data_IF_628644246414
#
_entry.id   IF_628644246414
#
_cell.length_a   1.000
_cell.length_b   1.000
_cell.length_c   1.000
_cell.angle_alpha   90.00
_cell.angle_beta   90.00
_cell.angle_gamma   90.00
#
_symmetry.space_group_name_H-M   'P 1'
#
loop_
_entity.id
_entity.type
_entity.pdbx_description
1 polymer ?
#
# COMPACT_ATOMS: atom_id res chain seq x y z
N UNK A 1 -46.37 -63.99 -16.81
CA UNK A 1 -47.21 -63.15 -15.98
C UNK A 1 -45.84 -62.61 -14.70
N UNK A 2 -44.84 -61.60 -15.17
CA UNK A 2 -43.86 -61.44 -13.97
C UNK A 2 -43.66 -59.81 -14.21
N UNK A 3 -43.55 -59.48 -13.25
CA UNK A 3 -43.38 -57.89 -13.34
C UNK A 3 -42.94 -57.25 -11.84
N UNK A 4 -41.52 -57.90 -11.52
CA UNK A 4 -40.41 -57.13 -10.45
C UNK A 4 -40.74 -55.43 -10.46
N UNK A 5 -41.20 -54.87 -9.95
CA UNK A 5 -41.03 -53.59 -9.65
C UNK A 5 -39.57 -52.88 -9.30
N UNK A 6 -38.71 -52.68 -10.23
CA UNK A 6 -37.53 -51.76 -9.88
C UNK A 6 -38.19 -50.66 -9.33
N UNK A 7 -37.37 -50.25 -8.21
CA UNK A 7 -37.52 -48.50 -8.03
C UNK A 7 -36.30 -48.06 -8.59
N UNK A 8 -36.75 -47.35 -9.94
CA UNK A 8 -35.25 -46.26 -10.00
C UNK A 8 -35.15 -44.71 -9.14
N UNK A 9 -34.14 -44.80 -8.24
CA UNK A 9 -33.95 -43.73 -7.51
C UNK A 9 -33.30 -42.75 -8.81
N UNK A 10 -34.03 -41.12 -8.69
CA UNK A 10 -33.53 -40.69 -9.98
C UNK A 10 -32.67 -39.41 -8.85
N UNK A 11 -31.35 -39.48 -8.44
CA UNK A 11 -30.72 -38.21 -7.59
C UNK A 11 -30.61 -37.52 -8.79
N UNK A 12 -31.59 -36.46 -8.41
CA UNK A 12 -31.11 -35.00 -9.59
C UNK A 12 -30.55 -33.87 -8.65
N UNK A 13 -29.16 -33.88 -8.14
CA UNK A 13 -28.44 -32.90 -7.49
C UNK A 13 -27.32 -32.06 -8.91
N UNK A 14 -28.23 -31.14 -9.28
CA UNK A 14 -27.90 -30.47 -10.97
C UNK A 14 -27.20 -29.36 -10.37
N UNK A 15 -25.51 -29.66 -9.32
CA UNK A 15 -24.98 -28.23 -9.76
C UNK A 15 -24.55 -27.94 -11.13
N UNK A 16 -25.12 -26.51 -10.72
CA UNK A 16 -25.19 -25.73 -12.05
C UNK A 16 -23.89 -25.28 -12.13
N UNK A 17 -23.50 -25.99 -13.39
CA UNK A 17 -22.20 -25.54 -14.20
C UNK A 17 -22.34 -23.82 -14.29
N UNK A 18 -21.08 -23.20 -14.27
CA UNK A 18 -20.86 -22.04 -14.50
C UNK A 18 -20.39 -21.90 -15.67
N UNK A 19 -21.29 -22.50 -16.66
CA UNK A 19 -20.84 -22.44 -18.03
C UNK A 19 -20.34 -20.95 -18.69
N UNK A 20 -19.36 -20.93 -18.45
CA UNK A 20 -18.31 -19.76 -19.26
C UNK A 20 -18.60 -20.14 -21.11
N UNK A 21 -19.60 -19.26 -21.18
CA UNK A 21 -19.02 -18.71 -22.87
C UNK A 21 -18.31 -17.54 -22.86
N UNK A 22 -16.88 -17.95 -22.55
CA UNK A 22 -16.09 -16.84 -23.50
C UNK A 22 -15.04 -18.05 -24.19
N UNK A 23 -14.68 -17.03 -25.53
CA UNK A 23 -14.48 -18.39 -26.67
C UNK A 23 -12.87 -17.84 -26.33
N UNK A 24 -12.66 -17.21 -25.23
CA UNK A 24 -11.45 -17.25 -24.89
C UNK A 24 -10.60 -18.17 -23.47
N UNK A 25 -11.45 -18.65 -22.80
CA UNK A 25 -11.07 -19.54 -21.87
C UNK A 25 -10.74 -20.77 -22.35
N UNK A 26 -9.23 -21.06 -22.00
CA UNK A 26 -8.77 -22.31 -22.50
C UNK A 26 -8.78 -23.58 -21.49
N UNK A 27 -8.43 -22.81 -20.45
CA UNK A 27 -8.42 -24.20 -18.99
C UNK A 27 -9.20 -23.43 -17.97
N UNK A 28 -9.82 -24.54 -16.77
CA UNK A 28 -10.53 -24.32 -15.65
C UNK A 28 -10.56 -25.24 -14.78
N UNK A 29 -9.85 -25.14 -13.50
CA UNK A 29 -9.93 -25.57 -12.45
C UNK A 29 -11.25 -25.21 -11.16
N UNK A 30 -11.52 -25.72 -10.59
CA UNK A 30 -12.56 -25.65 -9.87
C UNK A 30 -11.74 -26.04 -8.20
N UNK A 31 -11.76 -25.70 -7.48
CA UNK A 31 -10.83 -26.23 -5.84
C UNK A 31 -12.09 -26.62 -5.23
N UNK A 32 -11.71 -27.40 -4.51
CA UNK A 32 -12.61 -28.30 -3.68
C UNK A 32 -13.56 -28.85 -4.27
N UNK A 33 -13.76 -29.03 -6.07
CA UNK A 33 -14.48 -29.97 -6.84
C UNK A 33 -13.53 -30.90 -7.04
N UNK A 34 -13.84 -32.32 -6.50
CA UNK A 34 -13.33 -33.97 -6.59
C UNK A 34 -12.84 -33.99 -8.37
N UNK A 35 -13.88 -33.73 -8.88
CA UNK A 35 -13.75 -34.21 -10.63
C UNK A 35 -12.63 -33.21 -11.16
N UNK A 36 -13.31 -31.84 -10.61
CA UNK A 36 -12.27 -30.72 -11.37
C UNK A 36 -10.75 -31.22 -11.42
N UNK A 37 -10.60 -31.42 -9.85
CA UNK A 37 -9.03 -31.29 -9.51
C UNK A 37 -8.31 -32.73 -9.50
N UNK A 38 -9.31 -33.64 -10.07
CA UNK A 38 -8.84 -34.75 -10.63
C UNK A 38 -8.46 -35.10 -11.34
N UNK A 39 -9.34 -34.24 -12.66
CA UNK A 39 -8.68 -33.82 -14.03
C UNK A 39 -7.44 -33.10 -14.32
N UNK A 40 -7.00 -32.35 -13.49
CA UNK A 40 -6.32 -31.47 -13.37
C UNK A 40 -4.82 -31.83 -11.91
N UNK A 41 -5.05 -32.82 -11.93
CA UNK A 41 -4.09 -34.11 -11.30
C UNK A 41 -4.12 -33.22 -9.81
N UNK A 42 -4.34 -32.25 -9.08
CA UNK A 42 -3.79 -31.46 -8.13
C UNK A 42 -3.79 -32.18 -6.91
N UNK A 43 -2.30 -32.20 -6.40
CA UNK A 43 -2.04 -32.05 -4.99
C UNK A 43 -2.16 -31.13 -4.07
N UNK A 44 -2.36 -31.05 -2.87
CA UNK A 44 -3.00 -30.23 -2.23
C UNK A 44 -1.86 -30.94 -1.06
N UNK A 45 -0.77 -29.67 0.00
CA UNK A 45 0.11 -29.73 0.62
C UNK A 45 -0.45 -28.97 2.18
N UNK A 46 -0.82 -29.16 3.66
CA UNK A 46 -1.22 -28.11 4.68
C UNK A 46 -2.70 -27.48 3.59
N UNK A 47 -3.78 -27.99 3.10
CA UNK A 47 -4.64 -27.58 2.41
C UNK A 47 -6.03 -28.10 3.03
N UNK A 48 -6.74 -27.78 3.40
CA UNK A 48 -8.37 -27.76 3.79
C UNK A 48 -9.30 -27.25 2.52
N UNK A 49 -10.18 -28.11 2.03
CA UNK A 49 -11.69 -27.60 1.57
C UNK A 49 -12.21 -27.06 2.85
N UNK A 50 -13.06 -26.19 2.16
CA UNK A 50 -13.72 -25.18 2.60
C UNK A 50 -15.31 -25.38 1.84
N UNK A 51 -16.32 -25.14 2.62
CA UNK A 51 -17.99 -24.57 1.97
C UNK A 51 -17.91 -23.02 2.21
N UNK A 52 -17.13 -22.43 0.78
CA UNK A 52 -17.04 -21.39 0.75
C UNK A 52 -18.66 -20.71 0.57
N UNK A 53 -18.32 -19.35 0.60
CA UNK A 53 -19.44 -18.68 0.12
C UNK A 53 -20.52 -18.51 -1.13
N UNK A 54 -22.00 -18.43 -0.74
CA UNK A 54 -22.83 -18.73 -1.90
C UNK A 54 -22.85 -20.72 -2.06
N UNK A 55 -22.01 -21.15 -0.54
CA UNK A 55 -22.11 -22.98 -1.12
C UNK A 55 -20.83 -23.14 -1.66
N UNK A 56 -20.05 -22.40 -2.16
CA UNK A 56 -19.25 -22.98 -3.34
C UNK A 56 -18.01 -23.54 -2.48
N UNK A 57 -17.64 -24.49 -2.95
CA UNK A 57 -16.41 -25.49 -2.88
C UNK A 57 -15.20 -24.01 -3.01
N UNK A 58 -14.21 -24.04 -1.82
CA UNK A 58 -12.71 -23.81 -2.48
C UNK A 58 -11.75 -24.17 -1.57
N UNK A 59 -10.76 -23.84 -1.86
CA UNK A 59 -9.63 -24.65 -0.71
C UNK A 59 -8.53 -23.22 -0.06
N UNK A 60 -8.76 -23.68 1.19
CA UNK A 60 -7.30 -22.65 2.12
C UNK A 60 -6.10 -23.26 1.92
N UNK A 61 -4.98 -22.50 2.07
CA UNK A 61 -4.25 -23.15 2.54
C UNK A 61 -3.63 -22.69 3.98
N UNK A 62 -2.30 -23.58 4.80
CA UNK A 62 -2.77 -23.33 6.14
C UNK A 62 -1.13 -23.13 6.41
N UNK A 63 -1.18 -22.85 8.11
CA UNK A 63 0.17 -22.71 8.43
C UNK A 63 0.76 -23.48 8.34
N UNK A 64 2.04 -23.86 8.46
CA UNK A 64 3.12 -24.54 8.73
C UNK A 64 3.14 -25.38 9.77
N UNK A 65 3.15 -26.43 10.20
CA UNK A 65 3.08 -26.91 11.16
C UNK A 65 4.33 -26.97 12.58
N UNK A 66 5.39 -26.46 11.95
CA UNK A 66 6.54 -25.84 12.62
C UNK A 66 6.79 -24.37 12.13
N UNK A 67 7.34 -23.31 13.13
CA UNK A 67 7.29 -22.01 12.89
C UNK A 67 7.94 -21.94 11.59
N UNK A 68 7.43 -21.00 10.64
CA UNK A 68 7.85 -20.88 9.68
C UNK A 68 7.39 -19.94 8.79
N UNK A 69 7.61 -19.65 7.71
CA UNK A 69 6.65 -18.38 6.72
C UNK A 69 6.03 -19.24 5.34
N UNK A 70 6.88 -20.45 5.16
CA UNK A 70 5.98 -21.05 4.04
C UNK A 70 4.95 -21.57 4.58
N UNK A 71 3.77 -21.85 4.20
CA UNK A 71 2.32 -22.48 4.52
C UNK A 71 2.04 -23.47 3.49
N UNK A 72 0.69 -23.83 3.21
CA UNK A 72 0.45 -24.82 1.93
C UNK A 72 0.69 -24.57 0.94
N UNK A 73 0.79 -25.50 0.03
CA UNK A 73 1.07 -25.72 -1.14
C UNK A 73 0.16 -26.02 -1.94
N UNK A 74 -1.14 -25.86 -3.08
CA UNK A 74 -1.55 -26.93 -4.50
C UNK A 74 -0.43 -26.47 -5.58
N UNK A 75 -0.30 -27.65 -6.20
CA UNK A 75 -0.10 -27.93 -7.39
C UNK A 75 -0.70 -28.44 -8.18
N UNK A 76 -0.73 -28.01 -10.02
CA UNK A 76 -2.07 -28.71 -11.10
C UNK A 76 -1.44 -28.19 -11.98
N UNK A 77 -1.79 -29.26 -12.72
CA UNK A 77 -1.60 -29.10 -14.13
C UNK A 77 -2.32 -28.43 -15.57
N UNK A 78 -2.12 -27.41 -16.16
CA UNK A 78 -3.41 -26.48 -16.81
C UNK A 78 -2.79 -26.67 -18.30
N UNK A 79 -4.03 -26.16 -19.50
CA UNK A 79 -3.49 -26.64 -20.70
C UNK A 79 -2.68 -25.02 -20.97
N UNK A 80 -2.80 -24.99 -21.82
CA UNK A 80 -1.96 -23.73 -22.14
C UNK A 80 -2.15 -23.20 -23.64
N UNK A 81 -1.68 -22.28 -24.33
CA UNK A 81 -1.80 -21.80 -25.79
C UNK A 81 -0.19 -21.70 -26.05
N UNK A 82 0.06 -22.87 -27.02
CA UNK A 82 1.75 -22.83 -27.58
C UNK A 82 2.21 -21.52 -28.46
N UNK A 83 1.29 -20.83 -28.99
CA UNK A 83 1.37 -19.69 -29.97
C UNK A 83 1.15 -18.55 -29.57
N UNK A 84 0.69 -18.58 -28.29
CA UNK A 84 -0.23 -17.00 -28.03
C UNK A 84 0.32 -16.52 -26.52
N UNK A 85 0.60 -15.41 -26.01
CA UNK A 85 0.27 -15.08 -24.68
C UNK A 85 -0.80 -15.72 -24.11
N UNK A 86 -0.51 -16.04 -22.73
CA UNK A 86 -1.19 -16.96 -21.82
C UNK A 86 -1.60 -15.82 -20.48
N UNK A 87 -2.59 -16.05 -19.97
CA UNK A 87 -2.76 -15.79 -18.40
C UNK A 87 -3.55 -16.24 -17.78
N UNK A 88 -3.21 -16.42 -16.57
CA UNK A 88 -3.77 -16.80 -15.43
C UNK A 88 -4.94 -15.62 -14.67
N UNK A 89 -6.30 -16.08 -14.60
CA UNK A 89 -6.95 -15.71 -13.28
C UNK A 89 -7.54 -16.27 -12.42
N UNK A 90 -7.34 -15.84 -11.42
CA UNK A 90 -7.84 -16.37 -9.75
C UNK A 90 -9.02 -15.88 -9.19
N UNK A 91 -10.01 -16.73 -8.84
CA UNK A 91 -11.64 -16.29 -7.95
C UNK A 91 -11.11 -16.37 -6.83
N UNK A 92 -11.57 -15.22 -6.40
CA UNK A 92 -11.56 -14.88 -4.64
C UNK A 92 -12.88 -14.78 -4.10
N UNK A 93 -13.37 -14.72 -2.92
CA UNK A 93 -14.06 -13.98 -2.29
C UNK A 93 -13.77 -12.67 -1.27
N UNK A 94 -14.29 -11.49 -1.89
CA UNK A 94 -13.71 -10.25 -1.72
C UNK A 94 -14.37 -9.52 -0.11
N UNK A 95 -14.99 -10.50 0.63
CA UNK A 95 -15.28 -10.55 1.95
C UNK A 95 -14.25 -10.98 3.05
N UNK A 96 -13.27 -11.72 3.02
CA UNK A 96 -12.68 -12.53 2.93
C UNK A 96 -11.21 -11.65 3.38
N UNK A 97 -11.06 -11.26 5.06
CA UNK A 97 -10.05 -10.46 5.84
C UNK A 97 -9.15 -11.58 6.69
N UNK A 98 -8.46 -10.81 6.43
CA UNK A 98 -7.42 -11.79 8.09
C UNK A 98 -6.37 -10.44 8.72
N UNK A 99 -6.25 -10.41 9.91
CA UNK A 99 -5.10 -9.07 10.45
C UNK A 99 -3.82 -9.85 10.04
N UNK A 100 -3.44 -10.84 9.78
CA UNK A 100 -1.93 -10.87 9.17
C UNK A 100 -1.36 -10.77 7.75
N UNK A 101 -2.41 -10.21 7.08
CA UNK A 101 -1.96 -10.24 5.64
C UNK A 101 -1.65 -11.20 4.95
N UNK A 102 -1.67 -12.66 5.19
CA UNK A 102 -0.94 -13.58 4.35
C UNK A 102 -1.17 -13.39 2.70
N UNK A 103 -0.27 -14.18 2.21
CA UNK A 103 0.33 -13.81 0.76
C UNK A 103 0.28 -14.73 -0.09
N UNK A 104 -0.59 -14.89 -1.11
CA UNK A 104 -0.59 -15.88 -2.40
C UNK A 104 0.22 -15.48 -3.81
N UNK A 105 1.56 -16.57 -3.38
CA UNK A 105 2.87 -17.00 -4.93
C UNK A 105 1.83 -17.68 -5.48
N UNK A 106 2.42 -17.57 -7.19
CA UNK A 106 2.15 -18.10 -7.71
C UNK A 106 3.64 -18.76 -8.84
N UNK A 107 3.59 -20.13 -8.68
CA UNK A 107 4.89 -20.94 -9.09
C UNK A 107 4.51 -21.39 -10.01
N UNK A 108 5.27 -21.36 -11.25
CA UNK A 108 5.35 -22.12 -12.86
C UNK A 108 7.04 -23.22 -12.99
N UNK A 109 6.66 -24.31 -12.55
CA UNK A 109 7.23 -25.34 -12.87
C UNK A 109 8.35 -24.99 -11.56
N UNK A 110 8.25 -24.79 -10.48
CA UNK A 110 9.16 -24.63 -9.11
C UNK A 110 9.69 -22.82 -9.30
N UNK A 111 9.11 -22.17 -10.22
CA UNK A 111 10.27 -20.84 -10.43
C UNK A 111 8.59 -19.82 -10.14
N UNK A 112 9.03 -18.86 -9.08
CA UNK A 112 8.33 -17.52 -8.85
C UNK A 112 7.87 -17.42 -9.72
N UNK A 113 6.24 -16.63 -10.17
CA UNK A 113 5.96 -15.62 -11.06
C UNK A 113 5.68 -14.43 -10.34
N UNK A 114 6.47 -13.17 -10.78
CA UNK A 114 5.95 -12.18 -10.13
C UNK A 114 7.14 -11.47 -8.79
N UNK A 115 7.00 -10.75 -8.44
CA UNK A 115 7.76 -10.05 -6.95
C UNK A 115 7.44 -10.30 -5.72
N UNK A 116 7.96 -10.48 -4.90
CA UNK A 116 7.25 -9.86 -3.58
C UNK A 116 6.98 -8.39 -3.08
N UNK A 117 7.61 -7.60 -3.07
CA UNK A 117 7.46 -6.25 -3.05
C UNK A 117 7.60 -5.85 -3.95
N UNK A 118 6.37 -4.69 -4.38
CA UNK A 118 6.84 -3.84 -5.55
C UNK A 118 7.50 -3.58 -6.73
N UNK A 119 6.88 -4.94 -7.37
CA UNK A 119 7.42 -5.17 -8.71
C UNK A 119 6.08 -5.09 -9.93
N UNK A 120 6.50 -4.50 -11.04
CA UNK A 120 5.90 -4.89 -12.40
C UNK A 120 4.87 -6.41 -12.42
N UNK A 121 5.22 -7.29 -12.22
CA UNK A 121 4.07 -8.48 -11.40
C UNK A 121 4.24 -8.81 -10.18
N UNK A 122 2.38 -8.40 -9.31
CA UNK A 122 2.87 -8.35 -8.44
C UNK A 122 2.69 -9.83 -7.63
N UNK A 123 2.58 -10.39 -6.49
CA UNK A 123 1.83 -11.92 -5.79
C UNK A 123 0.24 -12.17 -6.31
N UNK A 124 0.14 -13.31 -6.40
CA UNK A 124 -1.53 -13.86 -6.51
C UNK A 124 -2.33 -13.08 -5.56
N UNK A 125 -1.92 -13.04 -3.92
CA UNK A 125 -2.97 -12.47 -3.93
C UNK A 125 -2.03 -11.85 -2.63
N UNK A 126 -2.57 -10.23 -1.71
CA UNK A 126 -2.68 -10.34 -0.69
C UNK A 126 -3.84 -10.18 0.01
N UNK A 127 -4.12 -11.14 1.51
CA UNK A 127 -5.21 -10.32 2.02
C UNK A 127 -4.50 -9.27 2.94
N UNK A 128 -5.73 -8.55 3.51
CA UNK A 128 -6.00 -7.56 4.01
C UNK A 128 -7.32 -7.58 5.31
N UNK A 129 -6.54 -6.65 6.14
CA UNK A 129 -7.32 -6.54 7.89
C UNK A 129 -8.64 -6.01 7.26
N UNK A 130 -9.13 -5.46 6.29
CA UNK A 130 -10.33 -5.22 5.58
C UNK A 130 -10.94 -5.46 4.20
N UNK A 131 -12.38 -5.54 3.79
CA UNK A 131 -12.40 -6.66 2.63
C UNK A 131 -12.32 -5.44 1.79
N UNK A 132 -11.84 -6.51 0.34
CA UNK A 132 -11.53 -5.90 -1.12
C UNK A 132 -12.57 -5.59 -1.82
N UNK A 133 -13.98 -6.67 -1.64
CA UNK A 133 -15.17 -6.73 -2.21
C UNK A 133 -15.96 -7.13 -1.66
N UNK A 134 -16.98 -6.69 -0.59
CA UNK A 134 -17.59 -6.95 0.31
C UNK A 134 -18.55 -8.30 -0.07
N UNK A 135 -18.84 -8.18 -0.67
CA UNK A 135 -20.38 -8.61 -1.76
C UNK A 135 -20.41 -9.71 -2.60
N UNK A 136 -18.60 -9.14 -3.45
CA UNK A 136 -18.26 -10.17 -4.97
C UNK A 136 -17.40 -10.87 -4.59
N UNK A 137 -17.23 -11.89 -5.31
CA UNK A 137 -16.15 -12.47 -5.74
C UNK A 137 -15.61 -11.24 -6.33
N UNK A 138 -13.78 -11.53 -6.23
CA UNK A 138 -12.90 -10.77 -7.04
C UNK A 138 -12.13 -11.45 -7.57
N UNK A 139 -11.42 -11.31 -9.02
CA UNK A 139 -10.64 -11.67 -10.04
C UNK A 139 -9.44 -10.88 -10.02
N UNK A 140 -8.18 -11.97 -9.83
CA UNK A 140 -7.07 -11.26 -10.48
C UNK A 140 -6.11 -11.82 -10.98
N UNK A 141 -6.00 -11.32 -12.44
CA UNK A 141 -4.99 -11.66 -13.92
C UNK A 141 -3.90 -11.52 -13.57
N UNK A 142 -3.04 -12.64 -14.10
CA UNK A 142 -1.90 -12.36 -14.37
C UNK A 142 -1.03 -12.86 -15.61
N UNK A 143 -0.45 -12.01 -16.50
CA UNK A 143 0.35 -12.63 -17.53
C UNK A 143 1.29 -13.80 -17.34
N UNK A 144 1.44 -14.98 -17.94
CA UNK A 144 1.92 -16.24 -17.60
C UNK A 144 3.08 -15.91 -18.13
N UNK A 145 4.86 -15.78 -17.84
CA UNK A 145 5.50 -15.78 -18.48
C UNK A 145 6.06 -16.57 -19.90
N UNK A 146 5.97 -15.90 -21.26
CA UNK A 146 6.17 -16.27 -22.22
C UNK A 146 7.14 -17.55 -22.50
N UNK A 147 8.01 -17.23 -21.97
CA UNK A 147 9.52 -17.93 -22.16
C UNK A 147 9.18 -19.18 -21.20
N UNK A 148 8.40 -19.26 -20.48
CA UNK A 148 7.49 -20.88 -19.72
C UNK A 148 6.30 -21.36 -20.26
N UNK A 149 5.60 -20.75 -21.26
CA UNK A 149 4.48 -21.05 -22.35
C UNK A 149 4.34 -21.24 -23.15
N UNK A 150 5.47 -20.87 -23.83
CA UNK A 150 5.66 -20.93 -25.54
C UNK A 150 6.24 -22.38 -26.13
N UNK A 151 5.66 -22.76 -26.94
CA UNK A 151 5.62 -23.86 -27.43
C UNK A 151 5.09 -25.51 -27.20
N UNK A 152 4.55 -24.99 -25.38
CA UNK A 152 4.22 -25.95 -24.63
C UNK A 152 2.46 -25.99 -24.94
N UNK A 153 1.99 -27.15 -24.67
CA UNK A 153 0.47 -27.42 -24.65
C UNK A 153 -0.48 -27.40 -23.26
N UNK A 154 0.67 -28.00 -22.02
CA UNK A 154 0.78 -27.98 -20.71
C UNK A 154 1.94 -27.76 -19.83
N UNK A 155 1.43 -27.48 -18.54
CA UNK A 155 2.39 -26.84 -17.57
C UNK A 155 1.84 -27.18 -16.30
N UNK A 156 3.00 -27.06 -15.46
CA UNK A 156 1.90 -27.36 -13.74
C UNK A 156 2.55 -26.10 -13.18
N UNK A 157 1.59 -25.55 -12.72
CA UNK A 157 1.60 -24.69 -12.20
C UNK A 157 0.98 -24.91 -9.96
N UNK A 158 1.59 -24.02 -9.62
CA UNK A 158 1.73 -24.22 -8.17
C UNK A 158 0.97 -22.76 -7.32
N UNK A 159 0.15 -22.61 -6.57
CA UNK A 159 -0.06 -21.78 -5.67
C UNK A 159 0.24 -21.81 -4.14
N UNK A 160 1.38 -21.65 -3.43
CA UNK A 160 2.02 -21.44 -2.54
C UNK A 160 1.29 -20.35 -0.93
N UNK A 161 1.32 -20.60 0.51
CA UNK A 161 0.61 -19.36 0.82
C UNK A 161 1.99 -18.75 1.83
N UNK A 162 2.06 -17.56 1.81
CA UNK A 162 3.02 -17.83 2.47
C UNK A 162 2.96 -16.27 4.01
N UNK A 163 3.73 -16.19 4.87
CA UNK A 163 3.53 -14.71 5.73
C UNK A 163 3.70 -13.70 5.19
N UNK A 164 3.23 -12.76 5.88
CA UNK A 164 3.33 -11.11 5.43
C UNK A 164 4.51 -10.88 5.41
N UNK A 165 4.87 -9.91 4.49
CA UNK A 165 6.24 -9.14 4.95
C UNK A 165 6.55 -7.62 4.78
N UNK A 166 7.30 -7.51 5.29
CA UNK A 166 7.53 -5.81 5.97
C UNK A 166 8.80 -5.08 5.20
N UNK A 167 8.43 -4.60 3.77
CA UNK A 167 9.50 -4.53 2.50
C UNK A 167 10.57 -3.66 3.13
N UNK A 168 10.22 -2.99 4.21
CA UNK A 168 11.53 -2.30 4.64
C UNK A 168 12.53 -2.79 5.92
N UNK A 169 12.40 -4.04 5.81
CA UNK A 169 13.00 -5.13 6.76
C UNK A 169 14.96 -5.33 5.80
N UNK A 170 15.71 -5.17 6.90
CA UNK A 170 17.11 -4.66 6.29
C UNK A 170 17.57 -6.16 6.57
N UNK A 171 16.77 -7.15 7.18
CA UNK A 171 17.39 -8.91 7.37
C UNK A 171 15.81 -9.61 6.84
N UNK A 172 16.36 -10.79 6.76
CA UNK A 172 15.29 -11.72 6.15
C UNK A 172 14.47 -11.82 6.81
N UNK A 173 14.26 -11.93 8.75
CA UNK A 173 13.50 -12.33 9.50
C UNK A 173 12.94 -10.96 10.12
N UNK A 174 13.51 -9.83 9.60
CA UNK A 174 12.71 -8.41 9.97
C UNK A 174 11.25 -8.36 8.41
N UNK A 175 12.28 -8.38 6.83
CA UNK A 175 11.42 -8.84 6.00
C UNK A 175 10.28 -9.65 5.75
N UNK A 176 10.60 -11.07 5.77
CA UNK A 176 9.44 -11.97 6.03
C UNK A 176 8.69 -12.32 7.52
N UNK A 177 7.56 -12.98 7.64
CA UNK A 177 7.42 -12.68 8.93
C UNK A 177 6.64 -14.27 8.86
N UNK A 178 6.55 -15.16 9.62
CA UNK A 178 5.96 -16.41 10.00
C UNK A 178 4.71 -16.48 9.21
N UNK A 179 3.80 -17.30 8.68
CA UNK A 179 2.31 -17.59 8.69
C UNK A 179 2.24 -18.30 10.09
N UNK A 180 0.93 -17.59 10.09
CA UNK A 180 0.29 -18.02 11.60
C UNK A 180 -1.38 -18.12 11.46
N UNK A 181 -1.57 -17.89 10.07
CA UNK A 181 -3.23 -17.89 10.03
C UNK A 181 -3.02 -18.12 8.35
N UNK A 182 -4.26 -19.32 8.16
CA UNK A 182 -4.93 -19.83 7.29
C UNK A 182 -4.46 -18.16 5.68
N UNK A 183 -4.85 -18.78 4.88
CA UNK A 183 -4.83 -18.08 3.45
C UNK A 183 -6.33 -17.61 3.66
N UNK A 184 -7.10 -16.41 2.40
CA UNK A 184 -8.07 -16.70 1.94
C UNK A 184 -8.45 -17.78 1.38
N UNK A 185 -9.77 -18.37 1.13
CA UNK A 185 -10.00 -18.97 -0.14
C UNK A 185 -10.06 -19.05 -1.36
N UNK A 186 -9.66 -19.58 -2.46
CA UNK A 186 -9.05 -20.08 -3.36
C UNK A 186 -10.32 -20.96 -3.84
N UNK A 187 -10.88 -19.83 -4.61
CA UNK A 187 -12.31 -21.02 -5.46
C UNK A 187 -11.96 -21.60 -7.10
N UNK A 188 -11.56 -20.39 -7.39
CA UNK A 188 -10.99 -21.14 -9.28
C UNK A 188 -9.89 -20.37 -9.98
N UNK A 189 -9.55 -21.29 -10.48
CA UNK A 189 -8.49 -20.27 -11.59
C UNK A 189 -8.68 -20.98 -12.92
N UNK A 190 -8.41 -19.69 -14.24
CA UNK A 190 -9.01 -19.84 -15.58
C UNK A 190 -7.52 -19.55 -16.19
N UNK A 191 -7.45 -20.20 -17.55
CA UNK A 191 -6.02 -19.90 -18.37
C UNK A 191 -7.18 -19.64 -19.54
N UNK A 192 -6.12 -18.05 -20.34
CA UNK A 192 -7.30 -17.62 -21.19
C UNK A 192 -6.12 -16.65 -21.98
N UNK A 193 -6.08 -16.64 -22.99
CA UNK A 193 -5.01 -15.85 -24.30
C UNK A 193 -5.32 -14.11 -24.08
N UNK A 194 -6.12 -13.11 -23.32
CA UNK A 194 -6.40 -12.19 -23.15
C UNK A 194 -6.13 -11.31 -21.90
N UNK A 195 -5.63 -10.51 -21.85
CA UNK A 195 -5.34 -9.81 -20.75
C UNK A 195 -6.50 -9.62 -19.60
N UNK A 196 -7.42 -9.64 -20.52
CA UNK A 196 -8.85 -9.17 -19.49
C UNK A 196 -10.10 -10.78 -19.50
N UNK A 197 -10.09 -11.38 -18.48
CA UNK A 197 -11.34 -11.90 -18.45
C UNK A 197 -12.42 -11.37 -18.61
N UNK A 198 -13.62 -12.28 -19.58
CA UNK A 198 -14.73 -11.48 -19.47
C UNK A 198 -15.63 -12.82 -19.04
N UNK A 199 -16.10 -12.89 -17.89
CA UNK A 199 -17.11 -14.00 -17.31
C UNK A 199 -18.38 -13.66 -17.60
N UNK A 200 -19.41 -14.55 -17.80
CA UNK A 200 -20.58 -14.32 -17.65
C UNK A 200 -21.19 -14.13 -16.41
N UNK A 201 -21.78 -12.62 -16.00
CA UNK A 201 -21.59 -12.62 -14.72
C UNK A 201 -23.46 -13.16 -14.09
N UNK A 202 -22.88 -13.90 -13.22
CA UNK A 202 -23.62 -14.41 -12.29
C UNK A 202 -24.40 -14.06 -11.23
N UNK A 203 -25.59 -12.95 -10.92
CA UNK A 203 -26.24 -12.51 -9.86
C UNK A 203 -26.95 -13.54 -8.82
N UNK A 204 -26.41 -14.57 -8.93
CA UNK A 204 -26.56 -15.57 -7.84
C UNK A 204 -25.58 -15.83 -6.89
N UNK A 205 -24.75 -15.20 -7.55
CA UNK A 205 -23.16 -15.24 -6.83
C UNK A 205 -22.80 -13.86 -6.11
N UNK A 206 -23.61 -13.21 -5.78
CA UNK A 206 -23.17 -11.35 -5.36
C UNK A 206 -24.61 -11.83 -4.41
N UNK A 207 -23.65 -10.60 -3.04
CA UNK A 207 -24.74 -10.33 -2.19
C UNK A 207 -25.46 -8.75 -2.70
N UNK A 208 -26.28 -8.72 -1.68
CA UNK A 208 -26.58 -7.29 -1.66
C UNK A 208 -26.05 -7.09 -0.89
N UNK A 209 -25.89 -5.77 -1.79
CA UNK A 209 -24.80 -4.20 -1.30
C UNK A 209 -26.00 -3.44 -0.49
N UNK A 210 -26.07 -3.30 0.35
CA UNK A 210 -26.99 -1.65 1.11
C UNK A 210 -26.12 -1.15 0.69
N UNK A 211 -26.57 -0.17 -0.67
CA UNK A 211 -26.20 0.88 -1.02
C UNK A 211 -25.05 1.39 0.13
N UNK A 212 -23.93 1.38 0.06
CA UNK A 212 -22.98 2.82 0.97
C UNK A 212 -23.52 3.78 0.66
N UNK A 213 -24.37 4.17 2.03
CA UNK A 213 -24.69 5.36 2.28
C UNK A 213 -23.68 6.27 2.36
N UNK A 214 -22.83 6.82 1.20
CA UNK A 214 -22.24 7.32 1.24
C UNK A 214 -22.11 9.25 2.01
N UNK A 215 -22.03 9.20 3.18
CA UNK A 215 -22.27 10.68 3.74
C UNK A 215 -22.08 11.09 2.69
N UNK A 216 -23.29 12.43 2.24
CA UNK A 216 -22.88 13.55 1.73
C UNK A 216 -21.79 14.47 1.99
N UNK A 217 -21.72 14.39 2.74
CA UNK A 217 -21.10 15.45 3.80
C UNK A 217 -20.05 14.46 5.34
N UNK A 218 -18.87 14.52 5.51
CA UNK A 218 -18.57 14.02 6.64
C UNK A 218 -19.33 14.53 7.87
N UNK A 219 -20.24 13.58 9.10
CA UNK A 219 -20.76 13.78 9.80
C UNK A 219 -20.44 14.73 10.92
N UNK A 220 -21.04 15.69 11.01
CA UNK A 220 -20.99 17.47 11.60
C UNK A 220 -19.87 16.53 13.32
N UNK A 221 -20.21 15.42 13.91
CA UNK A 221 -20.05 14.59 14.39
C UNK A 221 -18.28 14.35 14.69
N UNK A 222 -17.82 13.82 12.96
CA UNK A 222 -16.93 13.03 12.63
C UNK A 222 -15.50 14.37 12.77
N UNK A 223 -16.38 15.60 12.19
CA UNK A 223 -15.40 16.56 12.00
C UNK A 223 -15.28 17.35 13.35
N UNK A 224 -16.06 17.39 14.12
CA UNK A 224 -15.99 18.06 15.81
C UNK A 224 -14.34 17.04 16.36
N UNK A 225 -15.19 16.08 16.41
CA UNK A 225 -14.05 15.04 16.65
C UNK A 225 -12.77 15.02 16.24
N UNK A 226 -12.17 15.26 14.76
CA UNK A 226 -11.40 15.52 14.30
C UNK A 226 -10.85 17.09 14.61
N UNK A 227 -12.02 18.06 14.94
CA UNK A 227 -11.10 19.31 15.47
C UNK A 227 -10.26 19.27 16.74
N UNK A 228 -11.02 18.55 17.45
CA UNK A 228 -10.81 18.08 19.30
C UNK A 228 -9.38 17.81 19.08
N UNK A 229 -9.57 16.37 18.41
CA UNK A 229 -7.76 15.76 18.36
C UNK A 229 -6.77 16.96 17.55
N UNK A 230 -7.11 17.80 16.99
CA UNK A 230 -6.37 18.45 15.85
C UNK A 230 -5.53 19.31 17.54
N UNK A 231 -6.63 19.90 17.65
CA UNK A 231 -6.66 21.18 19.30
C UNK A 231 -5.65 20.78 20.12
N UNK A 232 -6.26 19.15 20.93
CA UNK A 232 -5.08 18.71 21.79
C UNK A 232 -3.65 18.02 21.07
N UNK A 233 -3.66 17.83 19.85
CA UNK A 233 -2.03 18.00 19.37
C UNK A 233 -1.83 19.77 19.47
N UNK A 234 -2.38 20.40 18.79
CA UNK A 234 -1.80 21.93 18.82
C UNK A 234 -1.56 21.99 20.77
N UNK A 235 -2.59 21.99 21.47
CA UNK A 235 -2.08 22.18 22.74
C UNK A 235 -0.77 21.34 23.62
N UNK A 236 -1.00 20.32 23.41
CA UNK A 236 -0.08 19.43 23.60
C UNK A 236 1.83 20.08 22.88
N UNK A 237 1.85 20.13 21.70
CA UNK A 237 3.05 21.09 21.27
C UNK A 237 3.24 22.88 21.76
N UNK A 238 2.50 23.04 21.60
CA UNK A 238 2.51 24.48 22.79
C UNK A 238 2.78 24.40 24.20
N UNK A 239 2.61 23.92 24.61
CA UNK A 239 2.74 23.11 26.60
C UNK A 239 3.65 22.51 26.24
N UNK A 240 4.00 21.72 25.49
CA UNK A 240 5.46 20.97 25.73
C UNK A 240 6.57 21.52 25.49
N UNK A 241 8.15 20.93 25.83
CA UNK A 241 9.55 20.96 25.28
C UNK A 241 9.27 22.19 24.02
N UNK A 242 10.41 22.64 24.15
CA UNK A 242 10.53 23.70 23.18
C UNK A 242 11.03 23.47 21.85
N UNK A 243 12.14 21.97 22.12
CA UNK A 243 12.05 21.29 20.67
C UNK A 243 10.96 20.86 20.43
N UNK A 244 10.06 21.02 19.17
CA UNK A 244 9.29 20.20 18.34
C UNK A 244 10.16 19.76 17.21
N UNK A 245 9.42 18.38 16.54
CA UNK A 245 10.15 17.80 15.30
C UNK A 245 9.64 18.70 14.19
N UNK A 246 10.26 18.57 13.27
CA UNK A 246 10.26 19.22 11.93
C UNK A 246 8.87 19.30 11.49
N UNK A 247 8.48 18.24 11.31
CA UNK A 247 6.66 18.10 10.99
C UNK A 247 5.77 18.81 11.92
N UNK A 248 5.90 19.03 13.02
CA UNK A 248 5.93 19.79 14.62
C UNK A 248 5.51 20.99 13.85
N UNK A 249 6.92 21.64 13.96
CA UNK A 249 6.77 23.23 13.24
C UNK A 249 6.06 23.73 11.91
N UNK A 250 5.88 22.61 11.01
CA UNK A 250 5.11 22.87 9.94
C UNK A 250 3.53 22.54 10.17
N UNK A 251 3.23 21.84 11.19
CA UNK A 251 1.62 21.56 11.71
C UNK A 251 1.32 22.76 12.10
N UNK A 252 1.82 23.59 13.68
CA UNK A 252 1.76 24.56 13.87
C UNK A 252 1.82 25.80 13.52
N UNK A 253 2.47 26.08 11.92
CA UNK A 253 2.30 26.98 11.56
C UNK A 253 1.09 26.71 10.48
N UNK A 254 0.52 26.06 9.70
CA UNK A 254 -0.52 25.66 9.48
C UNK A 254 -2.11 25.67 10.28
N UNK A 255 -1.73 25.35 11.73
CA UNK A 255 -2.66 25.40 11.96
C UNK A 255 -3.14 27.36 12.74
N UNK A 256 -1.59 27.93 12.96
CA UNK A 256 -1.90 29.17 13.16
C UNK A 256 -2.58 30.46 12.13
N UNK A 257 -2.72 29.15 10.93
CA UNK A 257 -3.83 30.26 9.90
C UNK A 257 -5.04 29.57 9.78
N UNK A 258 -5.63 28.84 10.28
CA UNK A 258 -7.09 27.96 10.61
C UNK A 258 -8.04 28.62 11.36
N UNK A 259 -8.58 29.10 11.07
CA UNK A 259 -10.05 29.80 11.91
C UNK A 259 -10.54 28.75 13.24
N UNK A 260 -10.49 27.93 12.98
CA UNK A 260 -11.45 27.33 14.22
C UNK A 260 -10.21 26.53 15.05
N UNK A 261 -8.73 26.40 14.45
CA UNK A 261 -7.55 25.57 15.06
C UNK A 261 -7.40 26.85 16.80
N UNK A 262 -7.19 25.51 17.75
CA UNK A 262 -6.63 26.69 18.94
C UNK A 262 -5.38 27.67 18.71
N UNK A 263 -4.30 27.53 17.25
CA UNK A 263 -3.37 28.02 17.03
C UNK A 263 -3.68 29.44 16.78
N UNK A 264 -4.78 29.79 16.07
CA UNK A 264 -5.78 30.50 15.03
C UNK A 264 -4.56 32.39 15.49
N UNK A 265 -4.41 32.44 14.42
CA UNK A 265 -3.38 33.95 15.12
C UNK A 265 -2.66 34.39 16.17
N UNK A 266 -2.46 33.09 17.41
CA UNK A 266 -1.94 33.43 18.84
C UNK A 266 -0.42 33.79 18.64
N UNK A 267 -0.03 34.74 19.10
CA UNK A 267 1.71 34.91 19.27
C UNK A 267 2.22 33.73 19.73
N UNK A 268 2.15 33.39 20.80
CA UNK A 268 2.58 32.24 21.34
C UNK A 268 3.23 30.95 20.59
N UNK A 269 2.44 30.87 19.15
CA UNK A 269 2.62 29.99 18.13
C UNK A 269 4.38 30.12 17.41
N UNK A 270 3.85 31.73 17.01
CA UNK A 270 5.30 32.23 16.81
C UNK A 270 6.60 32.28 17.49
N UNK A 271 6.26 32.40 18.82
CA UNK A 271 7.09 32.38 19.44
C UNK A 271 8.10 31.14 19.88
N UNK A 272 6.70 29.90 19.55
CA UNK A 272 7.26 28.53 19.66
C UNK A 272 7.92 28.03 18.73
N UNK A 273 7.50 28.23 17.11
CA UNK A 273 8.54 28.02 16.06
C UNK A 273 9.56 28.66 15.69
N UNK A 274 9.54 30.49 16.20
CA UNK A 274 10.95 30.84 16.14
C UNK A 274 11.92 29.64 16.79
N UNK A 275 11.27 29.84 18.49
CA UNK A 275 12.58 29.04 19.00
C UNK A 275 12.88 27.60 18.58
N UNK A 276 11.90 27.19 18.44
CA UNK A 276 11.82 25.97 18.08
C UNK A 276 12.96 25.48 16.50
N UNK A 277 12.65 26.12 15.53
CA UNK A 277 13.66 26.59 14.33
C UNK A 277 15.30 26.63 14.53
N UNK A 278 15.31 27.67 16.06
CA UNK A 278 16.48 27.90 16.16
C UNK A 278 17.50 27.07 17.02
N UNK A 279 16.49 25.88 17.65
CA UNK A 279 17.23 24.97 18.26
C UNK A 279 17.21 24.24 17.17
N UNK A 280 16.64 23.44 16.06
CA UNK A 280 17.33 22.65 15.09
C UNK A 280 18.38 23.40 14.23
N UNK A 281 18.35 24.62 14.13
CA UNK A 281 20.13 25.41 13.21
C UNK A 281 20.97 24.76 14.14
N UNK A 282 20.69 24.91 15.78
CA UNK A 282 22.11 25.06 16.49
C UNK A 282 22.66 23.46 16.72
N UNK A 283 21.33 22.54 16.65
CA UNK A 283 21.72 20.89 16.21
C UNK A 283 22.23 21.18 14.92
N UNK A 284 21.82 21.45 13.84
CA UNK A 284 22.86 21.56 12.38
C UNK A 284 24.16 22.03 12.62
N UNK A 285 24.23 23.22 13.37
CA UNK A 285 25.98 23.63 13.40
C UNK A 285 26.32 22.62 14.01
N UNK A 286 25.87 21.88 15.38
CA UNK A 286 26.78 21.07 15.79
C UNK A 286 26.99 19.75 15.27
N UNK A 287 26.21 18.88 14.22
CA UNK A 287 25.95 18.15 13.22
C UNK A 287 25.32 18.43 12.18
N UNK A 288 26.57 19.24 10.93
CA UNK A 288 25.78 19.22 9.59
C UNK A 288 25.17 17.88 8.63
N UNK A 289 25.87 16.82 9.06
CA UNK A 289 25.64 15.81 8.71
C UNK A 289 23.90 15.27 8.72
N UNK A 290 23.33 15.82 9.75
CA UNK A 290 22.06 15.55 10.44
C UNK A 290 20.84 15.78 8.86
N UNK A 291 21.14 16.85 8.03
CA UNK A 291 20.45 16.99 7.11
C UNK A 291 20.49 15.66 6.06
N UNK A 292 21.52 14.69 6.20
CA UNK A 292 20.95 13.30 5.01
C UNK A 292 20.29 12.31 6.02
N UNK A 293 20.44 12.48 7.23
CA UNK A 293 19.79 11.30 7.99
C UNK A 293 17.63 11.52 7.83
N UNK A 294 17.43 12.25 7.67
CA UNK A 294 16.01 12.29 6.83
C UNK A 294 15.19 12.04 5.39
N UNK A 295 14.50 11.92 5.27
CA UNK A 295 14.11 12.24 3.84
C UNK A 295 13.67 13.36 3.31
N UNK A 296 13.43 14.29 4.14
CA UNK A 296 12.20 15.24 4.49
C UNK A 296 13.50 16.50 4.44
N UNK A 297 14.37 16.29 5.48
CA UNK A 297 15.55 17.31 5.59
C UNK A 297 14.86 18.40 6.56
N UNK A 298 15.14 19.70 6.16
CA UNK A 298 14.26 21.16 6.75
C UNK A 298 13.18 21.66 5.82
N UNK A 299 12.97 20.77 4.95
CA UNK A 299 11.74 21.42 3.78
C UNK A 299 10.58 21.87 4.21
N UNK A 300 9.97 21.25 5.27
CA UNK A 300 8.80 21.05 6.32
C UNK A 300 9.12 23.18 6.96
N UNK A 301 10.53 22.97 7.59
CA UNK A 301 11.45 24.11 8.35
C UNK A 301 10.87 25.53 7.19
N UNK A 302 11.17 25.13 6.07
CA UNK A 302 11.17 26.25 4.81
C UNK A 302 9.75 26.82 4.50
N UNK A 303 8.95 25.48 4.72
CA UNK A 303 7.69 25.88 3.93
C UNK A 303 7.06 26.88 5.29
N UNK A 304 6.94 26.45 6.86
CA UNK A 304 6.56 27.05 7.61
C UNK A 304 6.85 28.60 7.76
N UNK A 305 8.04 28.82 7.47
CA UNK A 305 8.72 30.60 7.27
C UNK A 305 8.22 30.80 6.29
N UNK A 306 7.92 30.37 4.87
CA UNK A 306 7.01 30.81 3.45
C UNK A 306 5.71 31.27 3.94
N UNK A 307 4.81 30.25 5.07
CA UNK A 307 4.13 30.25 5.42
C UNK A 307 3.49 31.82 6.18
N UNK A 308 4.28 31.61 7.00
CA UNK A 308 4.64 32.66 8.07
C UNK A 308 5.75 34.03 8.65
N UNK A 309 6.10 34.34 6.95
CA UNK A 309 6.57 35.04 6.82
C UNK A 309 6.81 36.38 7.61
N UNK A 310 5.55 36.98 7.26
CA UNK A 310 5.26 38.22 8.07
C UNK A 310 4.58 38.22 9.45
N UNK A 311 4.82 37.10 9.93
CA UNK A 311 4.31 36.94 11.52
C UNK A 311 5.92 37.01 12.02
N UNK A 312 6.57 36.23 11.23
CA UNK A 312 8.00 36.11 11.95
C UNK A 312 9.36 36.85 11.47
N UNK A 313 8.93 38.03 10.95
CA UNK A 313 9.25 39.57 10.64
C UNK A 313 9.99 39.85 11.97
N UNK A 314 9.64 40.06 13.12
CA UNK A 314 10.17 40.68 14.88
C UNK A 314 11.37 39.58 15.19
N UNK A 315 11.87 38.49 14.24
CA UNK A 315 12.78 37.55 15.12
C UNK A 315 13.53 37.31 14.15
N UNK A 316 13.57 37.82 13.02
CA UNK A 316 14.70 37.51 11.68
C UNK A 316 15.83 38.65 11.46
N UNK A 317 15.86 39.17 12.09
CA UNK A 317 17.17 40.59 12.53
C UNK A 317 18.21 40.20 13.92
N UNK A 318 17.26 39.19 14.89
CA UNK A 318 18.14 39.25 16.16
C UNK A 318 18.98 38.53 15.62
N UNK A 319 20.20 38.48 16.47
CA UNK A 319 21.27 37.49 16.62
C UNK A 319 20.97 36.46 17.25
N UNK A 320 21.62 35.48 16.91
CA UNK A 320 21.39 34.38 17.39
C UNK A 320 23.22 34.12 18.17
N UNK A 321 22.81 34.12 19.71
CA UNK A 321 24.02 34.29 20.38
C UNK A 321 24.74 32.89 20.34
N UNK A 322 25.97 33.77 20.57
CA UNK A 322 27.29 32.78 20.57
C UNK A 322 27.77 32.28 18.42
N UNK A 323 26.97 32.98 17.82
CA UNK A 323 27.54 32.72 16.23
C UNK A 323 27.63 34.22 15.37
N UNK A 324 27.33 34.83 15.99
CA UNK A 324 27.40 36.43 15.20
C UNK A 324 26.53 36.68 14.09
N UNK A 325 25.38 35.85 13.92
CA UNK A 325 24.60 35.60 12.71
C UNK A 325 23.18 36.33 13.36
N UNK A 326 22.73 37.11 12.40
CA UNK A 326 20.94 37.29 12.23
C UNK A 326 20.19 35.99 12.26
N UNK A 327 19.07 35.99 13.03
CA UNK A 327 18.48 34.52 12.87
C UNK A 327 17.94 34.50 11.37
N UNK A 328 17.71 35.73 10.60
CA UNK A 328 17.55 35.28 8.95
C UNK A 328 19.10 34.63 8.73
N UNK A 329 19.75 35.00 8.76
CA UNK A 329 21.15 34.11 8.10
C UNK A 329 21.78 32.59 8.77
N UNK A 330 21.20 32.56 9.76
CA UNK A 330 21.19 30.87 10.25
C UNK A 330 20.55 29.88 9.73
N UNK A 331 19.03 30.43 9.91
CA UNK A 331 18.33 29.51 9.51
C UNK A 331 18.30 29.53 7.70
N UNK A 332 18.58 30.15 6.79
CA UNK A 332 19.12 30.43 5.48
C UNK A 332 20.12 29.16 5.20
N UNK A 333 20.97 29.54 6.21
CA UNK A 333 22.51 28.95 6.29
C UNK A 333 21.74 27.24 6.52
N UNK A 334 21.06 26.95 7.29
CA UNK A 334 20.67 25.27 7.32
C UNK A 334 19.34 24.87 6.24
N UNK A 335 18.63 25.72 6.00
CA UNK A 335 17.91 25.42 4.53
C UNK A 335 18.48 25.42 3.28
N UNK A 336 19.84 26.19 3.07
CA UNK A 336 20.25 26.41 1.85
C UNK A 336 21.65 24.68 1.91
N UNK A 337 21.72 24.09 3.15
CA UNK A 337 22.47 22.96 3.11
C UNK A 337 21.12 21.82 2.84
N UNK A 338 20.59 21.95 3.51
CA UNK A 338 19.13 21.06 3.26
C UNK A 338 19.10 21.07 1.73
N UNK A 339 18.62 22.08 1.35
CA UNK A 339 18.25 21.95 -0.22
C UNK A 339 19.23 21.61 -0.86
N UNK A 340 20.73 21.75 -1.12
CA UNK A 340 21.80 21.62 -1.48
C UNK A 340 22.32 19.89 -1.41
N UNK A 341 21.89 19.63 -0.09
CA UNK A 341 22.55 18.26 -0.15
C UNK A 341 21.57 16.97 -0.77
N UNK A 342 19.93 17.52 -0.59
CA UNK A 342 19.09 16.70 -1.28
C UNK A 342 19.03 16.61 -2.91
N UNK A 343 19.87 17.68 -3.31
CA UNK A 343 19.63 18.17 -4.81
C UNK A 343 20.60 16.70 -5.50
N UNK A 344 21.49 16.14 -4.55
CA UNK A 344 22.75 15.51 -5.30
C UNK A 344 22.22 14.13 -3.90
N UNK A 345 21.44 13.58 -3.61
CA UNK A 345 21.04 12.74 -2.54
C UNK A 345 20.07 12.21 -3.03
N UNK A 346 19.20 12.15 -3.86
CA UNK A 346 17.40 11.51 -4.27
C UNK A 346 17.48 10.00 -3.82
N UNK A 347 16.54 9.62 -3.58
CA UNK A 347 15.98 8.00 -3.01
C UNK A 347 15.94 7.62 -4.45
N UNK A 348 16.23 6.32 -4.37
CA UNK A 348 15.80 5.34 -5.46
C UNK A 348 14.38 5.15 -6.01
N UNK A 349 13.72 5.12 -5.25
CA UNK A 349 12.06 4.79 -5.68
C UNK A 349 11.35 6.22 -5.71
N UNK A 350 10.64 6.36 -6.89
CA UNK A 350 10.05 7.42 -8.12
C UNK A 350 9.27 7.88 -6.66
N UNK A 351 8.55 7.35 -5.88
CA UNK A 351 7.21 8.36 -4.83
C UNK A 351 8.40 8.65 -3.86
N UNK A 352 9.54 8.44 -3.26
CA UNK A 352 10.57 9.03 -2.04
C UNK A 352 11.05 10.06 -2.94
N UNK A 353 11.26 9.67 -4.13
CA UNK A 353 12.15 10.95 -4.59
C UNK A 353 11.14 12.00 -5.06
N UNK A 354 9.82 11.92 -5.44
CA UNK A 354 8.98 13.10 -5.62
C UNK A 354 9.02 13.47 -4.12
N UNK A 355 8.55 13.41 -2.79
CA UNK A 355 8.77 13.46 -1.49
C UNK A 355 9.90 14.42 -1.36
N UNK A 356 11.55 13.70 -1.77
CA UNK A 356 12.24 14.53 -1.73
C UNK A 356 12.55 15.82 -2.57
N UNK A 357 11.50 15.43 -3.82
CA UNK A 357 11.41 17.61 -4.18
C UNK A 357 10.91 18.07 -3.87
N UNK A 358 9.98 17.89 -3.45
CA UNK A 358 8.82 18.28 -2.79
C UNK A 358 9.58 19.62 -1.53
N UNK A 359 10.43 18.34 -0.77
CA UNK A 359 11.00 19.26 0.30
C UNK A 359 12.29 19.87 -0.12
N UNK A 360 12.81 19.73 -1.20
CA UNK A 360 13.95 21.05 -1.75
C UNK A 360 12.89 22.18 -2.32
N UNK A 361 12.10 22.27 -2.71
CA UNK A 361 11.06 22.80 -3.57
C UNK A 361 10.89 23.76 -2.00
N UNK A 362 10.61 23.21 -0.88
CA UNK A 362 9.87 24.24 0.22
C UNK A 362 10.85 24.51 1.02
N UNK A 363 12.32 23.49 1.06
CA UNK A 363 13.79 24.68 1.44
C UNK A 363 13.88 25.68 0.87
N UNK A 364 13.87 26.33 -0.57
CA UNK A 364 14.09 27.05 -1.17
C UNK A 364 12.55 28.24 -1.32
N UNK A 365 11.60 27.84 -0.41
CA UNK A 365 10.33 28.62 -0.66
C UNK A 365 11.10 29.20 1.08
N UNK A 366 11.09 28.63 1.90
CA UNK A 366 11.99 29.49 3.17
C UNK A 366 13.20 30.42 2.33
N UNK A 367 14.19 29.64 2.07
CA UNK A 367 14.98 30.78 1.22
C UNK A 367 15.02 32.11 0.52
N UNK A 368 13.91 31.87 -0.13
CA UNK A 368 13.16 33.14 -0.76
C UNK A 368 12.54 34.48 -0.15
N UNK A 369 12.13 33.76 1.24
CA UNK A 369 11.55 35.00 2.26
C UNK A 369 12.76 35.42 3.23
N UNK A 370 13.61 34.72 3.21
CA UNK A 370 14.95 34.55 4.31
C UNK A 370 16.06 35.06 3.64
N UNK A 371 16.56 34.82 2.77
CA UNK A 371 17.84 35.49 1.47
C UNK A 371 17.26 35.11 0.41
N UNK A 372 16.78 36.22 -0.31
CA UNK A 372 15.83 36.05 -1.71
C UNK A 372 17.23 36.14 -3.05
N UNK A 373 18.06 36.64 -2.45
CA UNK A 373 19.55 36.34 -3.76
C UNK A 373 20.01 35.23 -3.88
N UNK A 374 20.06 34.29 -2.37
CA UNK A 374 20.42 33.20 -2.40
C UNK A 374 19.32 31.96 -2.85
N UNK A 375 17.83 32.51 -3.19
CA UNK A 375 16.95 31.55 -3.78
C UNK A 375 16.72 31.42 -5.05
N UNK A 376 16.36 30.29 -5.43
CA UNK A 376 16.40 29.76 -6.95
C UNK A 376 15.29 30.31 -7.43
N UNK A 377 14.94 30.79 -8.55
CA UNK A 377 13.73 31.58 -9.47
C UNK A 377 12.56 30.51 -9.13
N UNK A 378 11.51 30.73 -9.41
CA UNK A 378 10.55 29.66 -8.99
C UNK A 378 10.69 28.10 -10.37
N UNK A 379 10.64 29.19 -11.57
CA UNK A 379 10.64 27.98 -12.74
C UNK A 379 12.21 27.07 -12.54
N UNK A 380 13.10 27.29 -12.02
CA UNK A 380 14.18 26.67 -11.28
C UNK A 380 13.91 25.76 -10.54
N UNK A 381 13.43 25.97 -9.71
CA UNK A 381 12.82 25.71 -8.38
C UNK A 381 11.46 24.41 -8.54
N UNK A 382 10.68 24.89 -9.69
CA UNK A 382 9.79 23.86 -9.86
C UNK A 382 10.41 22.78 -11.08
N UNK A 383 11.33 23.28 -11.54
CA UNK A 383 12.26 21.77 -12.86
C UNK A 383 12.77 20.75 -12.23
N UNK A 384 12.88 21.05 -11.06
CA UNK A 384 13.55 20.07 -10.06
C UNK A 384 12.56 18.93 -9.45
N UNK A 385 11.45 19.27 -9.79
CA UNK A 385 10.43 17.92 -8.93
C UNK A 385 9.90 17.39 -10.33
N UNK A 386 10.09 15.85 -9.93
CA UNK A 386 10.23 15.11 -10.94
C UNK A 386 8.65 13.88 -10.95
#
# INVERSE_FOLDING_TARGET
MSHIKKVALFGLSMAMLTLASANTVKDSLQFGNQQSENLHGVKAELSEIINGKFNLSARKLLPPKEEGWRGGRISFNVNVDPDNPNYITARFWGGDINEEQSRLMLFIDGKQVGQRHLGEIDQLDIMYNYPRNPTNFFYKTFPLPENMTKGKKNIELAIEAQGPIWGYGGTFEKYQKPMTQASRGIYAVYIHTEPYLELLYNSKNTEAWDDLQTPTEPGEEVLDYVKEKVNKAIEKDLNGKDKIEVGGIHFLAKAYLVKWSAAYNKAQVIDKIAKAISIHYAEFKSNPDIVGKTWEGYGAIGDAISLLAKPLEPYLDKSIEGTGKSTKEAWSEMLLASRNWHIQNRRSYTNQSMIVDWYIYQCNRGIAVLTPEKAWPEKKNTSHIV
#
